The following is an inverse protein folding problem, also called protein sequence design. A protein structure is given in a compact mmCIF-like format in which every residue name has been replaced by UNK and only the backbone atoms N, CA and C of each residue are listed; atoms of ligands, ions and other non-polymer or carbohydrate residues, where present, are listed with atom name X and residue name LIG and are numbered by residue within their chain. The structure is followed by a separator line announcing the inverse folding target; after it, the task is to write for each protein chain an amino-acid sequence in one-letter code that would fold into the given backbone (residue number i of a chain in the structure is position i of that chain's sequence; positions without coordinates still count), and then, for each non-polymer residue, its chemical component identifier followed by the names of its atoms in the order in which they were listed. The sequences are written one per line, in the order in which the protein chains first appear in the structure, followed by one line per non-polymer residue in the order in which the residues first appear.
data_IF_048845400925
#
_entry.id   IF_048845400925
#
_cell.length_a   1.000
_cell.length_b   1.000
_cell.length_c   1.000
_cell.angle_alpha   90.00
_cell.angle_beta   90.00
_cell.angle_gamma   90.00
#
_symmetry.space_group_name_H-M   'P 1'
#
loop_
_entity.id
_entity.type
_entity.pdbx_description
1 polymer ?
#
# COMPACT_ATOMS: atom_id res chain seq x y z
N UNK A 1 12.55 -18.88 -9.03
CA UNK A 1 11.17 -19.39 -7.84
C UNK A 1 9.86 -18.22 -8.85
N UNK A 2 8.96 -18.30 -8.88
CA UNK A 2 7.45 -18.05 -9.46
C UNK A 2 7.13 -17.36 -8.34
N UNK A 3 6.10 -16.48 -9.26
CA UNK A 3 5.49 -15.63 -8.15
C UNK A 3 3.70 -16.43 -7.71
N UNK A 4 3.52 -16.31 -6.80
CA UNK A 4 2.31 -17.45 -6.28
C UNK A 4 0.64 -16.59 -7.03
N UNK A 5 0.76 -15.86 -7.72
CA UNK A 5 -0.29 -15.33 -8.34
C UNK A 5 -0.23 -15.40 -9.86
N UNK A 6 0.80 -15.90 -10.62
CA UNK A 6 1.10 -15.15 -12.29
C UNK A 6 2.40 -16.03 -12.66
N UNK A 7 2.96 -16.15 -13.43
CA UNK A 7 4.03 -16.87 -14.28
C UNK A 7 5.19 -16.02 -13.85
N UNK A 8 5.42 -14.28 -13.68
CA UNK A 8 6.33 -13.50 -13.60
C UNK A 8 7.56 -14.11 -12.14
N UNK A 9 8.79 -13.96 -12.44
CA UNK A 9 9.66 -14.08 -11.08
C UNK A 9 9.36 -13.21 -9.92
N UNK A 10 9.36 -14.42 -9.45
CA UNK A 10 9.47 -13.92 -7.69
C UNK A 10 10.81 -12.75 -7.23
N UNK A 11 10.24 -11.82 -6.83
CA UNK A 11 11.41 -10.78 -5.98
C UNK A 11 11.40 -11.02 -4.49
N UNK A 12 10.48 -11.16 -4.25
CA UNK A 12 10.15 -11.93 -2.51
C UNK A 12 9.25 -13.04 -1.89
N UNK A 13 9.65 -13.62 -0.95
CA UNK A 13 8.85 -14.24 0.03
C UNK A 13 7.86 -13.43 0.93
N UNK A 14 7.08 -13.59 1.21
CA UNK A 14 6.06 -12.98 2.44
C UNK A 14 5.97 -14.11 3.33
N UNK A 15 7.12 -14.36 4.36
CA UNK A 15 7.47 -15.16 5.07
C UNK A 15 6.14 -15.83 5.95
N UNK A 16 5.30 -15.09 6.57
CA UNK A 16 4.16 -15.27 7.04
C UNK A 16 3.14 -16.44 6.44
N UNK A 17 3.42 -16.36 5.25
CA UNK A 17 2.16 -17.07 4.24
C UNK A 17 2.90 -17.97 3.34
N UNK A 18 3.87 -18.03 3.14
CA UNK A 18 4.89 -18.58 2.20
C UNK A 18 4.46 -17.96 0.58
N UNK A 19 4.16 -17.20 0.44
CA UNK A 19 4.14 -16.57 -0.85
C UNK A 19 5.08 -16.10 -0.90
N UNK A 20 5.35 -16.50 -2.77
CA UNK A 20 6.42 -15.77 -3.44
C UNK A 20 5.81 -14.79 -4.42
N UNK A 21 5.85 -13.41 -4.66
CA UNK A 21 5.40 -12.50 -5.15
C UNK A 21 6.44 -11.78 -5.89
N UNK A 22 5.80 -11.57 -7.42
CA UNK A 22 6.64 -10.42 -8.01
C UNK A 22 6.42 -9.74 -7.55
N UNK A 23 6.89 -8.22 -8.73
CA UNK A 23 7.28 -6.23 -8.12
C UNK A 23 5.52 -6.34 -8.30
N UNK A 24 4.86 -6.57 -9.41
CA UNK A 24 3.12 -6.06 -9.07
C UNK A 24 2.06 -7.01 -7.92
N UNK A 25 2.50 -8.11 -8.13
CA UNK A 25 1.41 -8.54 -6.95
C UNK A 25 2.03 -8.11 -5.64
N UNK A 26 3.23 -7.89 -5.36
CA UNK A 26 3.79 -7.01 -4.17
C UNK A 26 3.39 -5.87 -3.99
N UNK A 27 3.59 -4.97 -4.63
CA UNK A 27 2.60 -4.05 -4.32
C UNK A 27 1.65 -3.45 -4.58
N UNK A 28 0.49 -4.61 -5.24
CA UNK A 28 -1.19 -4.40 -4.70
C UNK A 28 -0.98 -5.20 -3.85
N UNK A 29 -0.46 -6.34 -2.78
CA UNK A 29 -0.13 -6.41 -1.67
C UNK A 29 0.22 -5.76 -0.52
N UNK A 30 1.04 -4.37 -0.43
CA UNK A 30 1.23 -3.38 -0.17
C UNK A 30 0.01 -2.63 0.30
N UNK A 31 -0.70 -1.76 -1.24
CA UNK A 31 -1.77 -0.80 -1.25
C UNK A 31 -2.78 -1.65 -0.17
N UNK A 32 -3.54 -3.09 -0.83
CA UNK A 32 -4.37 -3.38 0.02
C UNK A 32 -4.31 -3.49 1.70
N UNK A 33 -3.52 -3.83 2.08
CA UNK A 33 -2.89 -4.07 3.48
C UNK A 33 -3.17 -2.57 4.32
N UNK A 34 -2.58 -1.48 3.41
CA UNK A 34 -2.38 0.27 3.82
C UNK A 34 -4.30 0.68 3.89
N UNK A 35 -4.69 0.31 2.80
CA UNK A 35 -6.47 0.93 2.57
C UNK A 35 -6.96 -0.07 3.76
N UNK A 36 -6.79 -0.96 3.89
CA UNK A 36 -7.21 -2.06 4.82
C UNK A 36 -7.46 -1.30 6.27
N UNK A 37 -6.08 -1.07 6.43
CA UNK A 37 -5.93 -0.52 7.64
C UNK A 37 -5.95 1.15 7.80
N UNK A 38 -6.31 2.01 6.57
CA UNK A 38 -6.25 3.13 6.74
C UNK A 38 -8.10 3.14 7.10
N UNK A 39 -8.65 2.61 6.34
CA UNK A 39 -10.27 2.49 6.60
C UNK A 39 -10.95 2.03 8.21
N UNK A 40 -9.80 1.31 8.83
CA UNK A 40 -10.70 0.61 10.66
C UNK A 40 -9.69 1.44 11.39
N UNK A 41 -8.87 2.38 10.67
CA UNK A 41 -8.32 3.23 12.19
C UNK A 41 -8.58 4.84 11.48
N UNK A 42 -9.57 5.62 10.21
CA UNK A 42 -9.59 6.83 10.12
C UNK A 42 -11.19 6.97 9.83
N UNK A 43 -11.64 7.48 10.44
CA UNK A 43 -12.94 8.09 8.86
C UNK A 43 -13.06 9.35 8.45
N UNK A 44 -13.16 9.27 6.86
CA UNK A 44 -12.44 10.03 6.18
C UNK A 44 -13.79 10.74 5.26
N UNK A 45 -14.40 11.35 5.81
CA UNK A 45 -16.09 12.09 5.24
C UNK A 45 -16.23 13.34 4.40
N UNK A 46 -14.99 13.48 3.92
CA UNK A 46 -14.84 14.48 2.83
C UNK A 46 -14.69 15.55 3.47
N UNK A 47 -13.53 16.43 2.64
CA UNK A 47 -13.08 18.10 2.99
C UNK A 47 -11.95 17.68 3.87
N UNK A 48 -11.58 16.64 4.99
CA UNK A 48 -10.51 16.60 5.56
C UNK A 48 -8.77 16.79 5.05
N UNK A 49 -8.22 17.16 5.94
CA UNK A 49 -6.41 17.81 5.01
C UNK A 49 -5.50 16.69 6.15
N UNK A 50 -4.67 16.23 5.48
CA UNK A 50 -4.06 14.99 6.56
C UNK A 50 -2.36 15.76 6.19
N UNK A 51 -2.37 16.68 7.23
CA UNK A 51 -0.70 16.61 7.04
C UNK A 51 0.61 15.24 7.62
N UNK A 52 1.19 14.95 6.55
CA UNK A 52 2.55 14.12 6.90
C UNK A 52 3.92 14.29 7.40
N UNK A 53 4.35 14.07 8.43
CA UNK A 53 5.79 14.26 8.36
C UNK A 53 6.57 13.56 8.02
N UNK A 54 7.33 14.59 6.54
CA UNK A 54 8.38 13.74 5.66
C UNK A 54 9.37 14.17 6.32
N UNK A 55 10.08 13.16 6.79
CA UNK A 55 11.89 12.91 7.14
C UNK A 55 12.53 12.65 6.33
N UNK A 56 12.16 12.40 4.53
CA UNK A 56 12.80 11.74 3.80
C UNK A 56 13.61 10.71 3.55
N UNK A 57 12.79 9.77 5.23
CA UNK A 57 13.12 8.31 4.95
C UNK A 57 12.40 7.37 3.68
N UNK A 58 12.85 5.94 3.90
CA UNK A 58 11.68 5.74 3.08
C UNK A 58 10.20 5.31 3.35
N UNK A 59 9.82 5.13 5.47
CA UNK A 59 8.89 5.16 5.43
C UNK A 59 7.92 6.01 5.17
N UNK A 60 7.98 7.60 5.84
CA UNK A 60 7.00 8.44 5.89
C UNK A 60 7.26 9.14 4.16
N UNK A 61 8.20 9.06 3.16
CA UNK A 61 8.28 8.97 2.10
C UNK A 61 7.12 7.74 1.05
N UNK A 62 7.46 6.58 1.37
CA UNK A 62 5.78 5.16 1.10
C UNK A 62 4.83 5.92 1.46
N UNK A 63 4.51 6.21 2.86
CA UNK A 63 3.09 6.83 3.33
C UNK A 63 2.54 8.01 2.87
N UNK A 64 3.68 8.62 2.19
CA UNK A 64 2.68 9.99 1.57
C UNK A 64 2.75 9.47 0.41
N UNK A 65 3.26 9.12 -0.60
CA UNK A 65 2.57 8.39 -2.05
C UNK A 65 1.57 7.36 -1.67
N UNK A 66 1.75 6.70 -1.12
CA UNK A 66 0.52 5.65 -0.72
C UNK A 66 -1.05 6.33 -0.39
N UNK A 67 -0.70 7.39 0.56
CA UNK A 67 -2.03 8.05 1.16
C UNK A 67 -2.40 8.84 -0.27
N UNK A 68 -1.41 9.56 -0.69
CA UNK A 68 -2.06 10.30 -2.17
C UNK A 68 -2.96 9.54 -2.74
N UNK A 69 -2.10 8.30 -3.28
CA UNK A 69 -2.67 7.37 -4.56
C UNK A 69 -3.67 6.98 -4.10
N UNK A 70 -4.49 6.24 -2.95
CA UNK A 70 -5.35 6.07 -2.46
C UNK A 70 -6.70 7.11 -2.59
N UNK A 71 -6.20 8.24 -1.42
CA UNK A 71 -7.19 9.45 -1.81
C UNK A 71 -7.84 10.16 -2.79
N UNK A 72 -6.37 10.40 -3.29
CA UNK A 72 -6.75 10.51 -4.99
C UNK A 72 -7.91 9.95 -5.92
N UNK A 73 -8.20 8.90 -5.72
CA UNK A 73 -9.01 7.85 -6.29
C UNK A 73 -10.37 8.13 -5.81
N UNK A 74 -10.70 8.46 -4.62
CA UNK A 74 -11.92 8.74 -3.98
C UNK A 74 -12.70 9.97 -4.13
N UNK A 75 -13.71 9.74 -4.52
CA UNK A 75 -14.42 11.08 -5.23
C UNK A 75 -15.45 11.78 -3.77
N UNK A 76 -15.23 10.89 -2.88
CA UNK A 76 -15.83 11.27 -1.73
C UNK A 76 -15.26 11.93 -0.37
N UNK A 77 -13.68 11.55 -0.80
CA UNK A 77 -12.71 12.55 -0.21
C UNK A 77 -11.96 13.96 -0.55
#
# INVERSE_FOLDING_TARGET
MRCSKCDASAVTLIRYSGQHLCRDHFLAFVERRVKHELRSQVDLSGGERIAVGLSAGKDSSVATVLLHDILRARRDV
#
